data_IF_792690118077
#
_entry.id   IF_792690118077
#
_cell.length_a   1.000
_cell.length_b   1.000
_cell.length_c   1.000
_cell.angle_alpha   90.00
_cell.angle_beta   90.00
_cell.angle_gamma   90.00
#
_symmetry.space_group_name_H-M   'P 1'
#
loop_
_entity.id
_entity.type
_entity.pdbx_description
1 polymer ?
#
# COMPACT_ATOMS: atom_id res chain seq x y z
N UNK A 1 3.87 19.12 -24.38
CA UNK A 1 3.40 18.59 -23.57
C UNK A 1 1.87 18.36 -23.21
N UNK A 2 1.33 16.79 -23.51
CA UNK A 2 -0.18 16.61 -23.34
C UNK A 2 -0.15 15.98 -22.25
N UNK A 3 -1.81 16.72 -21.64
CA UNK A 3 -2.09 15.49 -20.14
C UNK A 3 -3.48 15.16 -20.78
N UNK A 4 -3.68 14.06 -20.16
CA UNK A 4 -4.63 12.97 -20.30
C UNK A 4 -5.05 12.53 -19.34
N UNK A 5 -6.10 12.92 -18.16
CA UNK A 5 -6.56 13.40 -17.06
C UNK A 5 -8.08 13.03 -16.98
N UNK A 6 -8.53 12.44 -16.19
CA UNK A 6 -10.15 12.49 -15.54
C UNK A 6 -10.57 13.69 -14.62
N UNK A 7 -9.10 13.96 -13.94
CA UNK A 7 -9.34 15.09 -12.96
C UNK A 7 -9.41 16.35 -13.78
N UNK A 8 -10.48 17.41 -14.12
CA UNK A 8 -11.18 18.49 -14.28
C UNK A 8 -9.94 19.55 -13.85
N UNK A 9 -9.85 19.52 -12.39
CA UNK A 9 -9.18 20.35 -12.01
C UNK A 9 -7.52 20.44 -11.92
N UNK A 10 -6.86 18.85 -12.60
CA UNK A 10 -5.86 19.22 -13.15
C UNK A 10 -5.64 19.43 -14.18
N UNK A 11 -6.64 19.16 -15.23
CA UNK A 11 -6.54 19.66 -16.64
C UNK A 11 -6.30 21.24 -16.78
N UNK A 12 -7.40 21.81 -16.13
CA UNK A 12 -7.43 22.97 -15.89
C UNK A 12 -6.27 23.90 -15.15
N UNK A 13 -5.56 23.67 -14.78
CA UNK A 13 -4.69 23.85 -14.08
C UNK A 13 -2.91 23.77 -14.75
N UNK A 14 -3.27 22.65 -14.80
CA UNK A 14 -1.99 21.80 -15.75
C UNK A 14 -1.55 23.24 -16.80
N UNK A 15 -2.09 23.70 -17.93
CA UNK A 15 -1.50 24.81 -18.91
C UNK A 15 -1.21 25.63 -18.06
N UNK A 16 -0.88 26.09 -16.75
CA UNK A 16 -0.86 27.37 -16.37
C UNK A 16 0.33 27.73 -15.70
N UNK A 17 0.74 26.05 -15.17
CA UNK A 17 2.20 25.49 -14.08
C UNK A 17 3.19 25.39 -15.55
N UNK A 18 2.91 25.02 -16.78
CA UNK A 18 3.56 23.97 -17.83
C UNK A 18 3.56 25.41 -19.06
N UNK A 19 5.22 25.37 -19.50
CA UNK A 19 5.16 26.93 -20.18
C UNK A 19 5.07 26.29 -21.50
N UNK A 20 4.99 25.20 -21.90
CA UNK A 20 4.16 24.73 -23.30
C UNK A 20 3.54 23.34 -23.13
N UNK A 21 2.42 23.32 -22.94
CA UNK A 21 1.69 21.82 -23.20
C UNK A 21 0.35 22.42 -23.25
N UNK A 22 -1.01 20.91 -23.31
CA UNK A 22 -2.19 21.23 -23.72
C UNK A 22 -2.41 20.11 -22.61
N UNK A 23 -3.75 19.93 -21.95
CA UNK A 23 -4.08 18.91 -20.64
C UNK A 23 -5.81 18.92 -21.42
N UNK A 24 -6.27 17.60 -22.10
CA UNK A 24 -7.47 17.09 -22.64
C UNK A 24 -7.86 16.24 -20.66
N UNK A 25 -9.63 16.76 -20.73
CA UNK A 25 -10.22 15.57 -20.05
C UNK A 25 -10.85 14.55 -20.82
N UNK A 26 -9.77 13.66 -20.15
CA UNK A 26 -10.26 12.05 -20.99
C UNK A 26 -10.54 10.53 -20.25
N UNK A 27 -10.87 10.02 -20.08
CA UNK A 27 -10.99 8.97 -19.27
C UNK A 27 -10.15 7.54 -20.37
N UNK A 28 -9.20 7.27 -20.10
CA UNK A 28 -8.54 6.22 -20.45
C UNK A 28 -9.47 5.06 -21.09
N UNK A 29 -10.32 4.41 -19.98
CA UNK A 29 -10.60 3.64 -19.93
C UNK A 29 -12.32 3.65 -21.12
N UNK A 30 -12.74 4.93 -21.23
CA UNK A 30 -13.85 4.33 -21.42
C UNK A 30 -14.40 5.53 -23.07
N UNK A 31 -13.35 6.64 -22.90
CA UNK A 31 -13.55 8.13 -23.64
C UNK A 31 -12.93 7.54 -25.01
N UNK A 32 -13.36 7.83 -26.17
CA UNK A 32 -12.48 7.91 -27.52
C UNK A 32 -10.69 8.47 -27.42
N UNK A 33 -10.07 7.86 -28.12
CA UNK A 33 -8.77 8.98 -27.20
C UNK A 33 -8.44 9.84 -28.68
N UNK A 34 -8.18 10.93 -27.61
CA UNK A 34 -7.67 12.07 -28.55
C UNK A 34 -6.81 11.63 -29.59
N UNK A 35 -6.53 12.96 -30.89
CA UNK A 35 -5.42 12.31 -31.94
C UNK A 35 -4.02 13.01 -31.60
N UNK A 36 -3.61 12.21 -30.81
CA UNK A 36 -2.11 12.83 -30.38
C UNK A 36 -1.15 11.91 -30.03
N UNK A 37 -0.21 12.27 -30.55
CA UNK A 37 1.41 11.67 -30.71
C UNK A 37 2.52 11.87 -29.69
N UNK A 38 2.72 10.72 -29.60
CA UNK A 38 4.00 11.20 -28.57
C UNK A 38 5.68 10.06 -28.56
N UNK A 39 6.89 11.20 -28.85
CA UNK A 39 7.93 10.03 -28.43
C UNK A 39 7.93 9.50 -27.43
N UNK A 40 7.53 9.84 -26.05
CA UNK A 40 8.10 9.44 -24.41
C UNK A 40 6.21 9.55 -24.26
N UNK A 41 6.25 8.32 -23.89
CA UNK A 41 4.74 8.56 -22.97
C UNK A 41 4.94 8.42 -21.30
N UNK A 42 4.60 8.87 -20.36
CA UNK A 42 4.58 8.94 -19.27
C UNK A 42 3.15 8.31 -18.44
N UNK A 43 2.83 7.31 -17.77
CA UNK A 43 1.93 6.32 -17.45
C UNK A 43 2.31 6.35 -16.06
N UNK A 44 1.00 7.27 -15.14
CA UNK A 44 0.96 6.63 -13.60
C UNK A 44 -0.72 6.13 -13.28
N UNK A 45 -0.37 4.87 -13.31
CA UNK A 45 -2.40 4.12 -13.77
C UNK A 45 -2.36 3.83 -12.28
N UNK A 46 -4.05 3.94 -12.11
CA UNK A 46 -4.23 3.14 -10.39
C UNK A 46 -3.46 1.97 -10.21
N UNK A 47 -3.08 1.08 -9.25
CA UNK A 47 -1.95 0.21 -9.52
C UNK A 47 -3.12 -0.98 -10.23
N UNK A 48 -4.49 -1.13 -10.24
CA UNK A 48 -5.00 -2.67 -10.66
C UNK A 48 -4.79 -2.91 -11.97
N UNK A 49 -5.37 -4.35 -12.49
CA UNK A 49 -4.44 -4.25 -13.48
C UNK A 49 -4.93 -4.52 -14.75
N UNK A 50 -6.56 -3.74 -14.97
CA UNK A 50 -7.07 -3.38 -15.44
C UNK A 50 -6.43 -2.26 -16.13
N UNK A 51 -6.73 -1.01 -15.25
CA UNK A 51 -6.63 0.39 -15.20
C UNK A 51 -4.93 0.08 -15.69
N UNK A 52 -3.89 -0.88 -15.45
CA UNK A 52 -2.51 -0.52 -16.20
C UNK A 52 -2.59 -1.38 -17.31
N UNK A 53 -3.41 -2.13 -17.57
CA UNK A 53 -3.41 -2.60 -18.62
C UNK A 53 -4.32 -1.66 -20.17
N UNK A 54 -5.32 -0.87 -19.59
CA UNK A 54 -5.56 0.36 -20.64
C UNK A 54 -5.29 1.22 -20.88
N UNK A 55 -3.99 1.81 -19.86
CA UNK A 55 -3.19 2.83 -20.03
C UNK A 55 -2.23 2.17 -20.82
N UNK A 56 -1.68 1.29 -20.85
CA UNK A 56 -0.70 0.51 -21.52
C UNK A 56 -1.20 0.76 -23.33
N UNK A 57 -2.55 0.48 -23.17
CA UNK A 57 -3.45 0.41 -24.63
C UNK A 57 -3.37 1.75 -25.09
N UNK A 58 -3.69 2.31 -24.36
CA UNK A 58 -3.51 3.68 -24.79
C UNK A 58 -2.27 4.53 -25.40
N UNK A 59 -1.33 3.84 -24.50
CA UNK A 59 0.02 4.59 -24.83
C UNK A 59 0.76 3.53 -26.06
N UNK A 60 -0.04 2.32 -26.57
CA UNK A 60 0.41 2.07 -27.92
C UNK A 60 -0.48 2.57 -28.79
N UNK A 61 -1.70 3.54 -28.53
CA UNK A 61 -2.10 3.97 -29.73
C UNK A 61 -1.74 5.64 -29.95
N UNK A 62 -1.09 6.01 -29.29
CA UNK A 62 0.09 7.62 -29.00
C UNK A 62 1.61 7.42 -29.20
N UNK A 63 1.90 6.52 -28.82
CA UNK A 63 3.54 6.00 -29.47
C UNK A 63 3.57 5.58 -30.54
N UNK A 64 4.81 6.47 -30.68
CA UNK A 64 5.35 6.58 -32.03
C UNK A 64 6.05 4.73 -32.09
N UNK A 65 6.08 4.10 -33.31
CA UNK A 65 6.88 2.82 -33.13
C UNK A 65 8.59 3.73 -33.03
N UNK A 66 9.12 2.81 -31.94
CA UNK A 66 10.77 3.37 -31.55
C UNK A 66 10.65 3.94 -30.17
N UNK A 67 9.44 5.09 -30.02
CA UNK A 67 9.38 5.71 -28.46
C UNK A 67 8.77 4.88 -27.33
N UNK A 68 8.77 5.63 -26.42
CA UNK A 68 9.42 5.13 -25.11
C UNK A 68 7.74 5.14 -24.15
N UNK A 69 7.38 4.15 -23.45
CA UNK A 69 6.44 4.41 -22.44
C UNK A 69 7.32 4.05 -20.77
N UNK A 70 6.61 5.23 -20.15
CA UNK A 70 7.42 4.93 -18.68
C UNK A 70 6.33 5.29 -17.71
N UNK A 71 6.17 3.95 -17.14
CA UNK A 71 5.23 3.20 -16.45
C UNK A 71 5.56 2.95 -14.87
N UNK A 72 5.01 3.94 -14.17
CA UNK A 72 4.88 3.80 -12.12
C UNK A 72 4.28 2.31 -12.92
N UNK A 73 4.89 1.30 -11.76
CA UNK A 73 4.22 0.13 -11.36
C UNK A 73 4.33 -0.43 -9.80
N UNK A 74 3.37 -1.35 -9.08
CA UNK A 74 3.05 -1.70 -7.68
C UNK A 74 4.31 -2.86 -7.95
N UNK A 75 4.54 -2.10 -6.14
CA UNK A 75 6.00 -3.46 -5.68
C UNK A 75 5.01 -4.94 -5.48
N UNK A 76 5.55 -6.34 -5.38
CA UNK A 76 5.25 -7.14 -4.56
C UNK A 76 5.34 -6.54 -2.97
N UNK A 77 3.74 -6.76 -2.30
CA UNK A 77 3.83 -6.48 -1.44
C UNK A 77 2.77 -5.61 -1.23
N UNK A 78 2.60 -4.36 -2.06
CA UNK A 78 1.72 -3.84 -2.17
C UNK A 78 -0.05 -3.99 -2.18
N UNK A 79 -0.34 -5.08 -2.72
CA UNK A 79 -1.11 -5.47 -2.22
C UNK A 79 -1.02 -7.60 -2.49
N UNK A 80 -2.55 -8.59 -1.81
CA UNK A 80 -2.34 -9.58 -2.08
C UNK A 80 -2.28 -9.79 -3.40
N UNK A 81 -1.70 -11.14 -4.50
CA UNK A 81 -1.63 -11.37 -5.35
C UNK A 81 -1.15 -10.30 -6.45
N UNK A 82 -0.87 -9.32 -6.38
CA UNK A 82 -0.20 -8.56 -6.78
C UNK A 82 0.90 -9.33 -7.91
N UNK A 83 1.96 -9.97 -7.41
CA UNK A 83 2.92 -11.09 -8.41
C UNK A 83 2.25 -11.50 -9.81
N UNK A 84 0.74 -11.76 -9.47
CA UNK A 84 -0.12 -12.66 -10.10
C UNK A 84 -0.65 -11.38 -11.40
N UNK A 85 -1.23 -9.94 -10.87
CA UNK A 85 -1.18 -8.92 -11.69
C UNK A 85 0.10 -8.66 -12.59
N UNK A 86 1.30 -8.69 -12.19
CA UNK A 86 1.94 -8.43 -12.78
C UNK A 86 2.90 -8.98 -14.06
N UNK A 87 2.76 -10.35 -13.54
CA UNK A 87 2.76 -11.87 -14.26
C UNK A 87 1.66 -11.38 -15.34
N UNK A 88 0.69 -10.96 -15.39
CA UNK A 88 -0.52 -10.97 -16.34
C UNK A 88 -0.12 -9.62 -17.38
N UNK A 89 0.45 -8.64 -16.43
CA UNK A 89 0.57 -7.41 -17.08
C UNK A 89 1.95 -7.50 -18.43
N UNK A 90 2.99 -8.03 -17.48
CA UNK A 90 4.15 -8.71 -18.74
C UNK A 90 3.94 -9.37 -19.61
N UNK A 91 2.54 -10.05 -20.13
CA UNK A 91 1.73 -10.56 -20.63
C UNK A 91 1.36 -9.71 -21.69
N UNK A 92 0.89 -9.18 -21.24
CA UNK A 92 0.12 -7.58 -22.14
C UNK A 92 0.80 -7.37 -22.92
N UNK A 93 2.02 -6.49 -22.19
CA UNK A 93 3.05 -5.52 -22.69
C UNK A 93 3.58 -6.40 -23.83
N UNK A 94 4.10 -7.73 -23.61
CA UNK A 94 4.22 -7.93 -25.21
C UNK A 94 3.18 -8.23 -26.57
N UNK A 95 1.85 -8.73 -26.45
CA UNK A 95 0.95 -8.90 -26.58
C UNK A 95 0.90 -7.17 -27.70
N UNK A 96 0.75 -5.89 -26.70
CA UNK A 96 0.72 -5.02 -27.85
C UNK A 96 1.76 -4.43 -28.48
N UNK A 97 2.71 -4.93 -28.23
CA UNK A 97 4.05 -5.01 -29.08
C UNK A 97 5.04 -3.97 -28.35
N UNK A 98 5.45 -4.12 -27.14
CA UNK A 98 6.22 -3.23 -26.53
C UNK A 98 7.64 -4.67 -25.71
N UNK A 99 8.64 -4.16 -26.03
CA UNK A 99 9.89 -4.43 -25.53
C UNK A 99 10.12 -3.44 -24.31
N UNK A 100 10.76 -4.49 -22.89
CA UNK A 100 11.19 -3.79 -21.76
C UNK A 100 12.88 -3.41 -22.30
N UNK A 101 13.27 -1.80 -21.48
CA UNK A 101 14.48 -1.07 -21.82
C UNK A 101 15.15 -1.72 -20.12
N UNK A 102 14.24 -1.05 -19.43
CA UNK A 102 14.51 -1.12 -18.22
C UNK A 102 13.37 -0.97 -17.01
N UNK A 103 13.88 -1.41 -15.75
CA UNK A 103 13.44 -1.35 -14.93
C UNK A 103 13.95 -1.09 -13.41
N UNK A 104 13.99 -0.36 -13.07
CA UNK A 104 14.20 0.51 -11.45
C UNK A 104 13.28 0.29 -10.45
N UNK A 105 13.66 -0.06 -9.17
CA UNK A 105 13.00 -0.54 -8.19
C UNK A 105 12.89 0.73 -7.49
N UNK A 106 11.58 0.79 -6.68
CA UNK A 106 11.72 1.61 -5.52
C UNK A 106 12.03 3.24 -6.15
N UNK A 107 11.70 3.63 -7.41
CA UNK A 107 12.41 4.71 -8.02
C UNK A 107 11.64 5.73 -7.79
N UNK A 108 10.48 5.51 -7.43
CA UNK A 108 8.87 6.72 -7.47
C UNK A 108 9.26 6.71 -6.11
N UNK A 109 8.84 7.83 -5.80
CA UNK A 109 8.46 8.37 -4.18
C UNK A 109 7.06 8.74 -3.99
N UNK A 110 5.94 8.82 -3.34
CA UNK A 110 4.66 9.00 -3.50
C UNK A 110 4.38 9.85 -2.16
N UNK A 111 4.24 11.53 -1.76
CA UNK A 111 3.66 11.83 -0.76
C UNK A 111 2.11 10.74 -0.53
N UNK A 112 2.02 10.39 0.61
CA UNK A 112 0.50 9.60 1.50
C UNK A 112 -0.07 11.14 1.23
N UNK A 113 -1.33 10.79 0.40
CA UNK A 113 -2.41 12.06 0.67
C UNK A 113 -3.11 11.84 1.70
N UNK A 114 -3.63 12.58 2.40
CA UNK A 114 -4.42 12.49 3.36
C UNK A 114 -5.22 11.41 4.39
N UNK A 115 -6.61 11.21 2.61
CA UNK A 115 -7.38 9.94 2.65
C UNK A 115 -6.46 8.66 3.36
N UNK A 116 -5.06 8.53 2.86
CA UNK A 116 -4.31 7.07 2.82
C UNK A 116 -3.56 7.25 4.60
N UNK A 117 -2.96 8.84 5.21
CA UNK A 117 -2.73 8.90 6.19
C UNK A 117 -3.98 8.33 7.16
N UNK A 118 -5.12 9.13 7.03
CA UNK A 118 -6.52 8.57 7.90
C UNK A 118 -6.89 7.28 7.96
N UNK A 119 -6.30 6.44 6.68
CA UNK A 119 -6.58 4.96 6.70
C UNK A 119 -5.96 4.12 8.06
N UNK A 120 -4.91 5.03 7.09
CA UNK A 120 -3.55 4.20 8.39
C UNK A 120 -3.41 4.52 9.75
N UNK A 121 -3.47 5.56 10.25
CA UNK A 121 -4.05 6.12 11.64
C UNK A 121 -5.94 5.32 12.30
N UNK A 122 -6.08 5.11 11.10
CA UNK A 122 -7.59 4.48 11.38
C UNK A 122 -7.25 2.41 11.63
N UNK A 123 -6.28 2.22 11.69
CA UNK A 123 -5.69 0.90 11.47
C UNK A 123 -4.28 0.84 12.48
N UNK A 124 -4.26 2.16 13.61
CA UNK A 124 -3.24 2.11 14.44
C UNK A 124 -1.83 2.73 14.24
N UNK A 125 -1.94 2.65 12.65
CA UNK A 125 -0.52 3.34 11.94
C UNK A 125 -0.51 4.63 11.75
N UNK A 126 0.63 5.49 12.94
CA UNK A 126 0.68 6.65 13.18
C UNK A 126 1.98 7.33 13.11
N UNK A 127 2.86 6.25 13.04
CA UNK A 127 4.72 6.56 12.85
C UNK A 127 5.25 5.78 11.62
N UNK A 128 5.17 6.13 10.47
CA UNK A 128 5.74 5.58 9.19
C UNK A 128 6.74 6.79 8.13
N UNK A 129 7.76 6.31 7.85
CA UNK A 129 8.72 7.67 6.79
C UNK A 129 7.52 7.87 5.63
N UNK A 130 7.78 9.46 5.64
CA UNK A 130 7.04 10.04 4.71
C UNK A 130 7.26 9.61 3.34
N UNK A 131 8.62 9.17 2.93
CA UNK A 131 8.41 8.76 1.62
C UNK A 131 8.49 6.55 1.44
N UNK A 132 7.73 6.05 2.85
CA UNK A 132 7.14 4.82 2.91
C UNK A 132 6.28 4.14 1.40
N UNK A 133 5.59 5.43 0.95
CA UNK A 133 4.84 4.93 -0.22
C UNK A 133 5.78 5.12 -1.91
N UNK A 134 6.08 4.10 -2.46
CA UNK A 134 6.55 4.17 -3.45
C UNK A 134 6.54 2.82 -4.42
N UNK A 135 6.77 3.00 -5.67
CA UNK A 135 6.88 2.66 -6.77
C UNK A 135 8.00 1.95 -7.53
N UNK A 136 8.00 1.22 -8.66
CA UNK A 136 8.61 0.75 -9.60
C UNK A 136 8.76 1.64 -10.32
N UNK A 137 9.61 1.87 -11.27
CA UNK A 137 9.44 2.69 -12.57
C UNK A 137 9.68 1.52 -13.90
N UNK A 138 9.13 1.01 -14.77
CA UNK A 138 9.20 0.37 -15.95
C UNK A 138 9.26 1.20 -17.07
N UNK A 139 10.33 1.07 -17.94
CA UNK A 139 10.73 1.35 -19.19
C UNK A 139 10.70 0.50 -19.94
N UNK A 140 9.43 0.86 -21.28
CA UNK A 140 9.28 0.20 -22.40
C UNK A 140 9.45 0.73 -23.86
N UNK A 141 9.89 0.39 -24.70
CA UNK A 141 9.74 0.11 -25.97
C UNK A 141 8.91 0.20 -27.06
N UNK A 142 8.26 0.63 -28.01
CA UNK A 142 7.18 0.25 -28.91
C UNK A 142 8.51 -0.06 -29.97
N UNK A 143 8.49 -1.22 -30.03
CA UNK A 143 8.59 -1.94 -30.88
C UNK A 143 8.01 -2.25 -32.81
N UNK A 144 6.04 -2.39 -32.52
CA UNK A 144 5.48 -2.49 -33.39
C UNK A 144 4.22 -2.24 -33.03
N UNK A 145 3.62 -1.67 -34.13
CA UNK A 145 2.23 -1.41 -33.94
C UNK A 145 1.27 -2.95 -34.10
N UNK A 146 0.60 -3.70 -32.77
CA UNK A 146 -0.04 -4.64 -32.65
C UNK A 146 -1.96 -3.95 -33.10
N UNK A 147 -2.52 -4.60 -33.58
CA UNK A 147 -4.28 -4.93 -33.41
C UNK A 147 -4.86 -5.92 -32.12
N UNK A 148 -4.34 -4.96 -30.85
CA UNK A 148 -5.35 -5.86 -30.14
C UNK A 148 -6.51 -5.04 -29.59
N UNK A 149 -7.46 -5.50 -29.23
CA UNK A 149 -8.80 -4.86 -28.59
C UNK A 149 -8.50 -3.93 -27.66
N UNK A 150 -9.26 -2.86 -27.23
CA UNK A 150 -9.26 -2.13 -25.77
C UNK A 150 -10.07 -2.77 -24.48
N UNK A 151 -9.04 -2.90 -23.19
CA UNK A 151 -9.35 -3.65 -22.17
C UNK A 151 -11.07 -3.11 -21.76
N UNK A 152 -11.66 -4.21 -21.46
CA UNK A 152 -12.92 -3.47 -20.93
C UNK A 152 -12.69 -3.12 -19.78
N UNK A 153 -13.51 -1.97 -19.47
CA UNK A 153 -14.17 -1.67 -17.79
C UNK A 153 -14.08 -2.58 -17.21
N UNK A 154 -14.24 -2.75 -15.78
CA UNK A 154 -14.68 -3.44 -14.72
C UNK A 154 -15.66 -3.02 -14.89
N UNK A 155 -17.11 -3.75 -14.52
CA UNK A 155 -18.80 -3.82 -15.14
C UNK A 155 -19.27 -2.59 -13.11
N UNK A 156 -18.07 -2.94 -12.60
CA UNK A 156 -18.54 -1.99 -11.38
C UNK A 156 -18.15 -0.62 -11.06
N UNK A 157 -18.37 0.23 -11.83
CA UNK A 157 -18.05 1.97 -12.27
C UNK A 157 -19.54 2.30 -11.81
N UNK A 158 -19.59 2.42 -10.61
CA UNK A 158 -20.90 3.61 -10.32
C UNK A 158 -20.60 4.49 -10.32
N UNK A 159 -21.84 5.22 -11.10
CA UNK A 159 -21.76 7.07 -11.17
C UNK A 159 -21.99 7.40 -10.08
N UNK A 160 -20.98 8.23 -9.64
CA UNK A 160 -20.78 9.18 -8.57
C UNK A 160 -21.11 10.64 -9.00
N UNK A 161 -21.42 11.04 -7.91
CA UNK A 161 -21.78 12.56 -7.97
C UNK A 161 -20.96 13.23 -7.22
N UNK A 162 -20.42 14.23 -7.47
CA UNK A 162 -19.29 14.85 -6.40
C UNK A 162 -20.40 16.55 -5.77
N UNK A 163 -20.08 16.65 -4.97
CA UNK A 163 -20.74 17.97 -3.79
C UNK A 163 -19.08 18.40 -2.93
N UNK A 164 -19.46 19.44 -2.57
CA UNK A 164 -18.37 20.08 -1.73
C UNK A 164 -19.24 20.42 -0.53
N UNK A 165 -18.40 20.31 0.78
CA UNK A 165 -19.48 21.14 1.92
C UNK A 165 -18.31 21.78 2.61
N UNK A 166 -17.47 22.93 2.50
CA UNK A 166 -16.89 23.73 3.85
C UNK A 166 -15.02 23.03 2.37
N UNK A 167 -14.44 22.75 3.44
CA UNK A 167 -13.57 22.46 2.62
C UNK A 167 -13.34 20.45 2.41
N UNK A 168 -14.68 20.25 3.17
CA UNK A 168 -14.85 18.23 2.87
C UNK A 168 -15.75 18.17 1.37
N UNK A 169 -14.97 17.54 0.58
CA UNK A 169 -15.54 16.61 -0.80
C UNK A 169 -15.94 15.42 -0.46
N UNK A 170 -17.50 15.18 -1.18
CA UNK A 170 -17.93 13.88 -1.06
C UNK A 170 -18.37 13.58 -2.40
N UNK A 171 -18.43 12.26 -2.54
CA UNK A 171 -19.27 11.53 -3.70
C UNK A 171 -20.04 10.78 -2.86
N UNK A 172 -21.42 11.02 -4.01
CA UNK A 172 -22.54 10.77 -3.63
C UNK A 172 -22.91 9.66 -4.93
N UNK A 173 -23.21 8.54 -4.55
CA UNK A 173 -23.94 7.64 -5.38
C UNK A 173 -25.72 7.88 -5.39
N UNK A 174 -25.87 8.58 -6.14
CA UNK A 174 -27.27 8.90 -6.59
C UNK A 174 -28.47 7.89 -6.65
N UNK A 175 -29.84 7.86 -6.46
CA UNK A 175 -30.40 6.36 -6.85
C UNK A 175 -31.38 6.96 -7.29
N UNK A 176 -31.97 6.71 -8.32
CA UNK A 176 -33.18 7.08 -9.36
C UNK A 176 -34.58 7.03 -8.03
N UNK A 177 -34.70 6.99 -7.08
CA UNK A 177 -35.82 6.54 -6.29
C UNK A 177 -36.78 7.79 -6.79
N UNK A 178 -37.85 8.16 -6.80
CA UNK A 178 -38.87 9.27 -6.48
C UNK A 178 -39.43 8.76 -5.23
N UNK A 179 -39.81 10.53 -5.04
CA UNK A 179 -40.39 10.92 -3.45
C UNK A 179 -39.20 10.48 -2.38
N UNK A 180 -39.70 10.73 -0.97
CA UNK A 180 -38.69 10.98 0.10
C UNK A 180 -38.26 9.98 0.24
N UNK A 181 -36.85 9.49 0.70
CA UNK A 181 -36.61 8.54 1.26
C UNK A 181 -35.47 9.04 2.12
N UNK A 182 -35.55 8.56 3.53
CA UNK A 182 -34.51 8.85 4.43
C UNK A 182 -33.28 9.45 4.33
N UNK A 183 -32.72 10.84 4.70
CA UNK A 183 -31.77 11.21 3.82
C UNK A 183 -30.45 11.08 4.53
N UNK A 184 -30.67 10.37 6.27
CA UNK A 184 -29.90 10.40 7.34
C UNK A 184 -28.47 9.25 7.08
N UNK A 185 -27.06 9.57 7.29
CA UNK A 185 -26.27 8.62 6.90
C UNK A 185 -26.05 7.57 7.83
N UNK A 186 -26.13 6.12 7.57
CA UNK A 186 -25.64 5.16 8.42
C UNK A 186 -24.40 4.54 8.56
N UNK A 187 -23.51 4.91 9.56
CA UNK A 187 -22.37 4.03 9.21
C UNK A 187 -21.75 2.70 8.59
N UNK A 188 -20.83 2.70 7.48
CA UNK A 188 -20.64 1.45 7.35
C UNK A 188 -18.87 0.86 8.06
N UNK A 189 -18.52 1.81 9.10
CA UNK A 189 -17.42 1.42 9.61
C UNK A 189 -18.10 1.61 11.58
N UNK A 190 -16.93 1.21 12.22
CA UNK A 190 -16.99 1.67 13.47
C UNK A 190 -16.83 3.02 14.05
N UNK A 191 -17.87 3.74 14.89
CA UNK A 191 -16.69 5.38 15.14
C UNK A 191 -17.37 5.96 13.98
N UNK A 192 -17.45 5.94 12.74
CA UNK A 192 -17.48 6.39 11.14
C UNK A 192 -15.77 6.35 10.70
N UNK A 193 -15.17 5.55 11.66
CA UNK A 193 -13.72 5.62 11.29
C UNK A 193 -13.70 5.88 9.41
N UNK A 194 -12.57 6.24 8.97
CA UNK A 194 -11.95 5.95 7.66
C UNK A 194 -11.49 4.46 7.57
N UNK A 195 -11.68 3.81 5.84
CA UNK A 195 -11.86 2.10 5.64
C UNK A 195 -10.53 2.35 4.87
N UNK A 196 -9.85 0.55 4.38
CA UNK A 196 -8.88 0.52 3.78
C UNK A 196 -9.65 1.10 2.21
N UNK A 197 -7.64 1.85 1.84
CA UNK A 197 -7.83 2.70 0.64
C UNK A 197 -7.95 1.73 -0.73
N UNK A 198 -7.81 0.43 -0.49
CA UNK A 198 -8.06 -0.79 -1.21
C UNK A 198 -9.53 -0.39 -1.41
N UNK A 199 -9.65 -0.96 -3.37
CA UNK A 199 -11.03 -0.81 -3.68
C UNK A 199 -11.62 -2.27 -3.13
N UNK A 200 -10.81 -2.73 -2.95
CA UNK A 200 -11.34 -4.55 -2.10
C UNK A 200 -12.12 -4.80 -1.22
N UNK A 201 -11.91 -3.38 -0.34
CA UNK A 201 -13.12 -3.11 0.94
C UNK A 201 -14.14 -3.53 1.12
N UNK A 202 -14.73 -4.38 1.28
CA UNK A 202 -15.90 -4.62 1.29
C UNK A 202 -17.19 -3.85 2.09
N UNK A 203 -16.97 -2.94 2.48
CA UNK A 203 -17.32 -1.62 2.75
C UNK A 203 -17.76 -0.75 1.59
N UNK A 204 -16.31 0.02 0.92
CA UNK A 204 -16.69 0.55 -0.42
C UNK A 204 -18.22 -0.42 -1.14
N UNK A 205 -18.12 -1.47 -1.47
CA UNK A 205 -18.95 -2.09 -2.13
C UNK A 205 -20.44 -1.29 -1.38
N UNK A 206 -21.07 -1.37 -0.27
CA UNK A 206 -22.17 -1.02 -0.13
C UNK A 206 -22.48 0.77 0.61
N UNK A 207 -21.19 1.62 0.12
CA UNK A 207 -21.06 3.05 0.27
C UNK A 207 -22.16 3.38 -0.88
N UNK A 208 -22.68 4.31 -0.45
CA UNK A 208 -23.39 5.49 -1.21
C UNK A 208 -23.11 6.90 -0.83
N UNK A 209 -22.29 7.45 0.26
CA UNK A 209 -21.80 8.15 0.42
C UNK A 209 -19.94 8.04 0.67
N UNK A 210 -19.26 8.66 0.07
CA UNK A 210 -17.82 8.54 0.71
C UNK A 210 -16.92 10.43 0.47
N UNK A 211 -16.35 10.49 1.67
CA UNK A 211 -15.77 11.52 1.89
C UNK A 211 -14.43 11.52 1.61
N UNK A 212 -13.84 13.15 1.33
CA UNK A 212 -12.29 13.15 1.31
C UNK A 212 -11.36 12.39 2.13
N UNK A 213 -12.09 12.14 3.56
CA UNK A 213 -11.40 11.68 4.86
C UNK A 213 -11.56 10.15 4.82
N UNK A 214 -11.87 9.24 3.49
CA UNK A 214 -11.80 7.94 3.49
C UNK A 214 -12.90 7.42 4.34
N UNK A 215 -14.07 8.40 4.63
CA UNK A 215 -15.04 7.51 5.22
C UNK A 215 -16.76 7.36 4.63
N UNK A 216 -16.94 5.98 4.79
CA UNK A 216 -18.01 5.57 3.78
C UNK A 216 -18.97 5.23 4.87
N UNK A 217 -19.92 5.55 4.15
CA UNK A 217 -21.43 5.78 4.56
C UNK A 217 -22.90 5.26 3.63
N UNK A 218 -23.47 4.10 4.25
CA UNK A 218 -24.87 3.75 3.19
C UNK A 218 -26.07 5.00 3.63
N UNK A 219 -26.80 5.42 2.76
CA UNK A 219 -28.25 5.95 2.71
C UNK A 219 -29.12 6.18 1.85
N UNK A 220 -30.48 5.82 2.98
CA UNK A 220 -31.69 5.48 1.94
C UNK A 220 -32.16 6.37 0.79
N UNK A 221 -32.01 7.41 1.45
CA UNK A 221 -32.45 9.18 0.48
C UNK A 221 -30.53 9.52 -0.08
N UNK A 222 -30.01 9.10 -1.19
CA UNK A 222 -28.95 9.44 -1.20
C UNK A 222 -28.69 10.57 -2.16
N UNK A 223 -30.09 10.39 -3.02
CA UNK A 223 -30.29 11.90 -3.84
C UNK A 223 -30.68 13.10 -2.51
N UNK A 224 -31.85 12.68 -1.73
CA UNK A 224 -31.69 13.61 -1.10
C UNK A 224 -30.78 14.49 -0.32
N UNK A 225 -29.85 13.59 -0.05
CA UNK A 225 -28.86 13.95 0.97
C UNK A 225 -27.77 14.80 0.02
N UNK A 226 -27.78 14.39 -1.57
CA UNK A 226 -27.03 15.07 -2.17
C UNK A 226 -27.56 16.60 -2.43
N UNK A 227 -28.96 16.88 -2.55
CA UNK A 227 -29.50 17.84 -2.61
C UNK A 227 -29.46 18.70 -1.22
N UNK A 228 -29.58 18.48 0.23
CA UNK A 228 -28.91 18.93 0.99
C UNK A 228 -27.42 19.56 1.37
N UNK A 229 -26.92 18.57 0.27
CA UNK A 229 -25.19 19.42 0.86
C UNK A 229 -24.72 20.15 -0.13
N UNK A 230 -25.43 20.17 -1.47
CA UNK A 230 -25.46 21.37 -1.98
C UNK A 230 -26.34 22.54 -1.72
N UNK A 231 -27.34 22.55 -1.06
CA UNK A 231 -27.93 24.04 -0.61
C UNK A 231 -27.16 24.41 0.41
N UNK A 232 -26.40 23.62 1.43
CA UNK A 232 -25.62 24.07 2.28
C UNK A 232 -24.26 24.79 1.77
N UNK A 233 -23.92 24.17 0.37
CA UNK A 233 -22.89 25.03 -0.06
C UNK A 233 -23.18 26.44 -0.43
N UNK A 234 -24.30 26.12 -1.16
CA UNK A 234 -24.61 27.73 -1.66
C UNK A 234 -25.51 28.75 -0.57
N UNK A 235 -25.81 28.12 0.71
CA UNK A 235 -26.18 28.98 1.60
C UNK A 235 -27.52 28.96 1.50
N UNK A 236 -28.20 27.52 1.23
CA UNK A 236 -29.76 27.56 0.74
C UNK A 236 -30.46 26.72 1.56
N UNK A 237 -31.34 27.18 1.77
CA UNK A 237 -32.50 26.32 3.02
C UNK A 237 -32.58 24.54 2.17
N UNK A 238 -32.08 23.67 2.87
CA UNK A 238 -31.73 22.35 2.83
C UNK A 238 -33.41 21.72 2.56
N UNK A 239 -34.26 22.13 3.62
CA UNK A 239 -35.68 21.85 3.32
C UNK A 239 -36.47 21.96 2.26
N UNK A 240 -35.91 23.29 1.42
CA UNK A 240 -36.73 23.86 0.18
C UNK A 240 -36.13 23.52 -0.85
N UNK A 241 -34.83 22.68 -0.54
CA UNK A 241 -33.86 22.15 -1.74
C UNK A 241 -35.04 21.05 -2.07
N UNK A 242 -34.88 19.93 -0.73
CA UNK A 242 -35.47 18.90 -0.61
C UNK A 242 -36.70 18.83 -1.16
N UNK A 243 -38.00 19.75 -0.40
CA UNK A 243 -39.41 20.09 -1.24
C UNK A 243 -39.29 20.24 -2.90
N UNK A 244 -38.29 21.13 -2.97
CA UNK A 244 -37.57 21.12 -4.30
C UNK A 244 -37.63 19.91 -5.56
N UNK A 245 -36.77 18.94 -4.90
CA UNK A 245 -36.47 17.84 -5.16
C UNK A 245 -37.71 16.71 -5.44
N UNK A 246 -38.49 16.56 -4.44
CA UNK A 246 -39.43 15.61 -4.55
C UNK A 246 -40.89 15.95 -4.89
N UNK A 247 -41.09 17.39 -5.01
CA UNK A 247 -41.77 18.46 -5.73
C UNK A 247 -43.24 18.72 -4.47
N UNK A 248 -43.34 18.61 -3.54
CA UNK A 248 -44.21 18.52 -2.53
C UNK A 248 -43.57 19.21 -1.46
N UNK A 249 -44.37 19.39 -0.77
CA UNK A 249 -43.98 20.39 1.19
C UNK A 249 -43.38 19.35 1.68
N UNK A 250 -42.48 19.27 3.13
CA UNK A 250 -42.33 18.33 3.45
C UNK A 250 -43.29 18.00 4.50
N UNK A 251 -43.43 16.76 5.20
CA UNK A 251 -44.19 16.49 6.53
C UNK A 251 -43.32 16.40 8.25
N UNK A 252 -44.02 16.36 9.13
CA UNK A 252 -42.78 16.76 10.33
C UNK A 252 -41.94 15.91 10.18
N UNK A 253 -42.23 14.64 10.26
CA UNK A 253 -40.94 13.71 10.28
C UNK A 253 -40.18 13.96 9.21
N UNK A 254 -40.12 14.15 8.13
CA UNK A 254 -39.57 14.20 7.08
C UNK A 254 -38.89 15.13 7.27
N UNK A 255 -39.31 16.59 7.46
CA UNK A 255 -39.00 17.47 8.08
C UNK A 255 -37.53 17.53 9.40
N UNK A 256 -37.82 16.82 10.31
CA UNK A 256 -37.10 15.95 11.29
C UNK A 256 -35.54 15.42 10.55
N UNK A 257 -35.76 14.19 9.57
CA UNK A 257 -34.76 13.55 8.92
C UNK A 257 -33.87 14.21 7.99
N UNK A 258 -34.36 15.50 7.71
CA UNK A 258 -33.55 16.32 7.11
C UNK A 258 -32.88 16.92 7.76
N UNK A 259 -33.04 17.64 9.11
CA UNK A 259 -32.48 18.17 9.99
C UNK A 259 -31.04 17.05 10.60
N UNK A 260 -31.62 16.02 10.89
CA UNK A 260 -30.51 15.04 11.20
C UNK A 260 -29.69 14.75 9.86
N UNK A 261 -29.73 14.56 8.77
CA UNK A 261 -28.61 14.40 7.52
C UNK A 261 -28.24 16.03 7.85
N UNK A 262 -28.64 16.96 8.05
CA UNK A 262 -27.91 18.64 8.01
C UNK A 262 -27.27 18.29 8.97
N UNK A 263 -27.38 17.93 10.56
CA UNK A 263 -26.53 17.94 10.97
C UNK A 263 -25.37 16.97 11.12
N UNK A 264 -25.73 15.65 10.77
CA UNK A 264 -24.57 14.74 10.77
C UNK A 264 -23.21 15.36 9.53
N UNK A 265 -24.37 15.66 8.25
CA UNK A 265 -22.94 16.47 7.35
C UNK A 265 -21.99 17.53 7.89
N UNK A 266 -22.53 18.50 9.21
CA UNK A 266 -22.25 19.07 9.81
C UNK A 266 -20.93 18.90 10.68
N UNK A 267 -21.64 17.83 11.03
CA UNK A 267 -20.21 17.62 12.39
C UNK A 267 -19.10 16.59 11.77
N UNK A 268 -19.32 15.76 10.38
CA UNK A 268 -18.83 14.83 9.60
C UNK A 268 -16.96 16.40 8.63
N UNK A 269 -17.61 17.01 8.24
CA UNK A 269 -17.22 18.11 7.67
C UNK A 269 -16.18 18.84 9.01
N UNK A 270 -16.87 19.12 10.09
CA UNK A 270 -16.07 19.85 11.33
C UNK A 270 -14.99 18.59 11.55
N UNK A 271 -15.09 16.92 11.80
CA UNK A 271 -14.29 16.01 12.37
C UNK A 271 -13.13 16.06 11.13
N UNK A 272 -13.41 16.01 9.81
CA UNK A 272 -12.71 16.47 9.03
C UNK A 272 -11.70 16.92 8.65
N UNK A 273 -12.21 18.55 8.57
CA UNK A 273 -11.86 19.54 8.67
C UNK A 273 -10.69 20.11 10.08
N UNK A 274 -10.77 19.21 11.38
CA UNK A 274 -9.87 19.66 11.94
C UNK A 274 -8.80 18.17 12.13
N UNK A 275 -9.11 17.11 11.67
CA UNK A 275 -7.97 16.10 11.76
C UNK A 275 -7.11 16.89 10.22
N UNK A 276 -7.72 17.40 8.86
CA UNK A 276 -6.78 17.62 7.95
C UNK A 276 -5.79 19.20 7.95
N UNK A 277 -6.23 19.99 9.31
CA UNK A 277 -5.80 20.88 9.92
C UNK A 277 -4.42 20.32 10.84
N UNK A 278 -4.83 19.33 11.72
CA UNK A 278 -3.91 18.95 12.45
C UNK A 278 -2.73 18.09 11.30
N UNK A 279 -3.02 17.45 9.80
CA UNK A 279 -2.04 17.31 9.45
C UNK A 279 -1.34 17.97 8.38
N UNK A 280 -1.71 19.13 8.18
CA UNK A 280 -1.26 19.88 7.74
C UNK A 280 -0.35 20.52 8.57
N UNK A 281 -0.41 20.86 9.88
CA UNK A 281 0.79 21.51 10.70
C UNK A 281 1.99 20.05 11.04
N UNK A 282 1.39 18.80 10.92
CA UNK A 282 2.76 17.96 11.29
C UNK A 282 3.66 17.74 10.44
N UNK A 283 3.59 18.60 8.83
CA UNK A 283 4.20 18.80 7.77
C UNK A 283 4.67 19.67 7.61
N UNK A 284 5.99 19.76 7.78
CA UNK A 284 6.43 21.36 7.65
C UNK A 284 6.42 21.35 5.99
N UNK A 285 6.03 22.75 6.00
CA UNK A 285 6.24 23.23 4.56
C UNK A 285 7.58 23.84 3.95
N UNK A 286 8.01 22.62 3.58
CA UNK A 286 9.27 22.12 2.83
C UNK A 286 9.31 22.70 1.55
N UNK A 287 9.32 23.38 0.90
CA UNK A 287 9.61 24.39 -0.16
C UNK A 287 10.92 23.78 -0.82
N UNK A 288 10.59 22.42 -1.50
CA UNK A 288 11.51 21.70 -1.77
C UNK A 288 12.61 22.69 -2.71
N UNK A 289 14.09 22.74 -2.31
CA UNK A 289 14.85 23.11 -3.08
C UNK A 289 15.65 21.90 -4.04
N UNK A 290 14.90 22.22 -5.59
CA UNK A 290 15.76 21.53 -6.66
C UNK A 290 17.38 21.79 -6.31
N UNK A 291 17.99 20.51 -6.01
CA UNK A 291 19.23 20.12 -5.99
C UNK A 291 19.55 18.56 -6.67
N UNK A 292 20.59 18.97 -7.59
CA UNK A 292 20.67 17.91 -8.61
C UNK A 292 21.59 16.66 -7.75
N UNK A 293 20.78 15.21 -8.01
CA UNK A 293 21.92 13.81 -8.37
C UNK A 293 22.49 13.52 -7.03
N UNK A 294 22.76 12.47 -6.59
CA UNK A 294 23.81 11.59 -6.42
C UNK A 294 23.33 9.92 -6.89
N UNK A 295 23.14 9.71 -8.18
CA UNK A 295 22.92 8.52 -8.61
C UNK A 295 24.04 7.84 -8.47
N UNK A 296 24.20 6.76 -7.62
CA UNK A 296 25.21 5.46 -8.17
C UNK A 296 24.23 4.67 -9.00
N UNK A 297 24.94 4.84 -9.77
CA UNK A 297 24.70 4.23 -11.23
C UNK A 297 25.06 2.25 -11.08
N UNK A 298 24.47 1.63 -10.58
CA UNK A 298 25.35 0.23 -10.94
C UNK A 298 25.19 -0.25 -12.30
N UNK A 299 25.63 -0.19 -13.41
CA UNK A 299 25.91 -0.40 -14.77
C UNK A 299 25.96 -1.68 -14.73
N UNK A 300 24.45 -2.43 -14.83
CA UNK A 300 24.52 -4.05 -15.35
C UNK A 300 24.65 -4.14 -16.56
N UNK A 301 26.12 -5.02 -17.41
CA UNK A 301 26.27 -5.13 -18.39
C UNK A 301 24.75 -5.91 -18.94
N UNK A 302 24.40 -5.29 -20.63
CA UNK A 302 23.62 -5.35 -21.28
C UNK A 302 23.90 -6.87 -22.19
N UNK A 303 25.20 -7.78 -21.98
CA UNK A 303 25.21 -9.11 -22.79
C UNK A 303 24.35 -9.89 -22.11
N UNK A 304 23.90 -10.10 -20.85
CA UNK A 304 23.42 -11.27 -20.03
C UNK A 304 21.72 -11.50 -20.17
N UNK A 305 21.10 -10.81 -21.23
CA UNK A 305 19.94 -10.53 -21.53
C UNK A 305 18.95 -11.97 -22.51
N UNK A 306 19.40 -12.89 -22.71
CA UNK A 306 19.10 -14.41 -23.00
C UNK A 306 18.53 -15.01 -21.63
N UNK A 307 18.06 -14.43 -20.63
CA UNK A 307 17.76 -15.59 -20.04
C UNK A 307 16.24 -15.15 -19.55
N UNK A 308 14.93 -16.16 -19.64
CA UNK A 308 13.99 -15.60 -20.00
C UNK A 308 13.47 -15.36 -17.94
N UNK A 309 13.16 -13.79 -18.24
CA UNK A 309 12.43 -12.88 -17.00
C UNK A 309 12.85 -13.58 -15.35
N UNK A 310 13.73 -12.60 -14.88
CA UNK A 310 13.48 -12.36 -13.31
C UNK A 310 12.76 -11.06 -13.07
N UNK A 311 11.31 -11.67 -12.85
CA UNK A 311 10.70 -10.40 -12.11
C UNK A 311 10.94 -10.57 -10.52
N UNK A 312 12.24 -9.82 -10.80
CA UNK A 312 12.95 -10.09 -9.23
C UNK A 312 11.43 -9.48 -8.59
N UNK A 313 10.93 -10.03 -7.39
CA UNK A 313 10.51 -9.56 -6.35
C UNK A 313 11.50 -9.28 -5.53
N UNK A 314 10.83 -8.03 -4.52
CA UNK A 314 11.82 -7.41 -3.31
C UNK A 314 12.43 -9.09 -2.65
N UNK A 315 13.46 -9.08 -2.06
CA UNK A 315 13.87 -10.45 -1.52
C UNK A 315 12.70 -10.96 -0.87
N UNK A 316 12.28 -12.41 -1.35
CA UNK A 316 11.27 -12.82 -0.65
C UNK A 316 11.70 -13.13 0.82
N UNK A 317 11.12 -12.22 2.02
CA UNK A 317 11.79 -12.47 3.02
C UNK A 317 10.95 -13.30 4.37
N UNK A 318 11.16 -14.39 4.88
CA UNK A 318 10.90 -14.96 5.89
C UNK A 318 10.49 -13.86 7.03
N UNK A 319 9.37 -13.67 7.64
CA UNK A 319 9.08 -13.18 8.88
C UNK A 319 8.68 -14.03 10.01
N UNK A 320 9.84 -13.64 11.03
CA UNK A 320 9.72 -14.24 12.39
C UNK A 320 9.90 -13.52 13.84
N UNK A 321 8.91 -14.19 14.71
CA UNK A 321 9.05 -13.28 16.24
C UNK A 321 9.72 -14.00 16.94
N UNK A 322 10.73 -13.98 17.46
CA UNK A 322 12.13 -14.48 18.51
C UNK A 322 11.41 -13.70 20.27
N UNK A 323 11.25 -14.32 20.62
CA UNK A 323 11.17 -14.13 22.37
C UNK A 323 12.51 -14.39 22.85
N UNK A 324 12.60 -12.84 23.36
CA UNK A 324 14.09 -12.91 24.28
C UNK A 324 13.60 -12.81 25.94
N UNK A 325 14.38 -13.02 26.37
CA UNK A 325 14.56 -12.87 27.86
C UNK A 325 15.87 -11.82 28.28
N UNK A 326 15.61 -10.92 29.33
CA UNK A 326 16.58 -10.41 29.89
C UNK A 326 17.86 -10.84 30.13
N UNK A 327 19.31 -10.83 30.01
CA UNK A 327 19.75 -9.57 29.38
C UNK A 327 20.09 -10.04 28.38
N UNK A 328 19.73 -10.68 27.40
CA UNK A 328 20.07 -10.95 25.97
C UNK A 328 19.42 -9.66 25.15
N UNK A 329 18.27 -9.65 25.61
CA UNK A 329 17.16 -8.65 24.16
C UNK A 329 18.30 -7.53 24.57
N UNK A 330 18.52 -6.97 25.85
CA UNK A 330 19.42 -5.77 25.73
C UNK A 330 20.56 -6.18 24.82
N UNK A 331 21.37 -7.17 25.05
CA UNK A 331 22.39 -7.56 24.27
C UNK A 331 22.48 -7.48 23.08
N UNK A 332 21.11 -7.70 22.35
CA UNK A 332 20.71 -7.74 20.85
C UNK A 332 20.91 -5.91 20.91
N UNK A 333 19.79 -5.51 21.29
CA UNK A 333 19.47 -4.26 21.12
C UNK A 333 20.64 -3.51 20.51
N UNK A 334 22.04 -3.51 21.61
CA UNK A 334 22.79 -2.63 21.85
C UNK A 334 24.17 -3.12 20.88
N UNK A 335 23.83 -4.34 20.42
CA UNK A 335 24.92 -4.62 18.99
C UNK A 335 26.16 -5.79 19.94
N UNK A 336 26.11 -6.12 21.76
CA UNK A 336 26.62 -7.25 22.13
C UNK A 336 26.62 -8.39 21.75
N UNK A 337 25.59 -9.00 21.43
CA UNK A 337 24.92 -10.30 20.90
C UNK A 337 24.56 -10.21 19.81
N UNK A 338 25.73 -10.86 18.86
CA UNK A 338 25.88 -10.69 16.97
C UNK A 338 25.63 -11.77 16.57
N UNK A 339 25.04 -12.77 17.57
CA UNK A 339 24.60 -14.48 17.14
C UNK A 339 23.38 -14.86 18.25
N UNK A 340 22.47 -15.14 17.60
CA UNK A 340 21.21 -15.63 18.13
C UNK A 340 21.35 -16.75 18.47
N UNK A 341 20.49 -17.85 19.32
CA UNK A 341 21.05 -19.51 19.47
C UNK A 341 19.98 -19.62 19.64
N UNK A 342 19.54 -20.79 19.12
CA UNK A 342 18.06 -21.26 19.76
C UNK A 342 18.71 -23.18 19.77
N UNK A 343 18.26 -23.83 21.22
CA UNK A 343 18.79 -24.94 21.42
C UNK A 343 17.27 -25.68 21.55
N UNK A 344 17.16 -26.89 21.13
CA UNK A 344 16.14 -28.05 21.42
C UNK A 344 16.13 -29.18 21.10
N UNK A 345 15.47 -30.38 21.63
CA UNK A 345 15.13 -31.81 21.83
C UNK A 345 14.27 -32.45 20.13
N UNK A 346 13.74 -30.92 19.82
CA UNK A 346 13.14 -31.83 18.63
C UNK A 346 13.22 -30.49 17.63
N UNK A 347 13.15 -30.86 15.99
CA UNK A 347 13.48 -30.23 15.07
C UNK A 347 11.95 -29.05 14.39
N UNK A 348 12.26 -27.95 15.77
CA UNK A 348 10.90 -27.44 16.16
C UNK A 348 11.72 -25.23 15.07
N UNK A 349 11.28 -25.08 14.62
CA UNK A 349 11.37 -23.49 14.37
C UNK A 349 12.26 -23.08 15.40
N UNK A 350 13.41 -22.12 15.11
CA UNK A 350 14.02 -21.77 13.57
C UNK A 350 14.34 -22.85 13.21
N UNK A 351 14.78 -24.01 12.91
CA UNK A 351 15.79 -25.17 12.63
C UNK A 351 14.91 -25.68 11.38
N UNK A 352 16.28 -24.74 10.17
CA UNK A 352 15.82 -25.02 9.12
C UNK A 352 14.05 -24.15 8.51
N UNK A 353 13.59 -23.55 9.32
CA UNK A 353 12.84 -22.76 8.96
C UNK A 353 13.03 -21.09 8.86
N UNK A 354 14.14 -20.85 8.88
CA UNK A 354 14.48 -19.54 8.61
C UNK A 354 15.93 -19.25 7.93
N UNK A 355 16.00 -18.16 6.27
CA UNK A 355 16.88 -18.41 5.80
C UNK A 355 17.76 -16.76 5.64
N UNK A 356 18.94 -17.08 4.88
CA UNK A 356 19.17 -15.74 5.11
C UNK A 356 18.76 -14.70 4.50
N UNK A 357 18.71 -13.61 4.95
CA UNK A 357 17.80 -12.27 4.74
C UNK A 357 16.29 -12.51 5.37
N UNK A 358 16.18 -13.00 6.10
CA UNK A 358 14.81 -13.11 7.05
C UNK A 358 15.04 -11.71 7.61
N UNK A 359 13.54 -11.05 8.27
CA UNK A 359 13.46 -10.09 9.18
C UNK A 359 12.81 -11.07 9.89
N UNK A 360 14.41 -10.74 11.57
CA UNK A 360 13.64 -11.37 13.01
C UNK A 360 12.77 -10.07 13.48
N UNK A 361 11.60 -9.95 14.37
CA UNK A 361 11.22 -9.46 15.49
C UNK A 361 11.20 -9.84 16.46
N UNK A 362 11.95 -8.73 17.36
CA UNK A 362 12.37 -8.96 18.42
C UNK A 362 11.70 -8.69 19.55
N UNK A 363 11.14 -10.09 20.21
CA UNK A 363 9.84 -9.80 21.25
C UNK A 363 10.53 -9.91 23.06
N UNK A 364 9.78 -8.70 23.64
CA UNK A 364 10.33 -9.30 24.61
C UNK A 364 9.37 -10.27 25.52
N UNK A 365 10.00 -11.15 26.60
CA UNK A 365 8.87 -11.78 27.33
C UNK A 365 8.34 -11.60 28.32
N UNK A 366 6.82 -11.71 28.03
CA UNK A 366 5.64 -11.24 28.45
C UNK A 366 5.28 -10.08 27.78
N UNK A 367 6.01 -9.27 27.22
CA UNK A 367 6.10 -7.99 26.73
C UNK A 367 5.55 -7.65 25.08
N UNK A 368 5.96 -6.61 24.61
CA UNK A 368 5.67 -6.21 23.35
C UNK A 368 6.92 -6.31 22.55
N UNK A 369 7.35 -6.33 21.15
CA UNK A 369 8.29 -6.31 20.34
C UNK A 369 8.45 -5.15 20.54
N UNK A 370 10.16 -4.80 20.84
CA UNK A 370 10.39 -4.26 21.07
C UNK A 370 11.83 -3.68 20.04
N UNK A 371 12.42 -4.46 18.74
CA UNK A 371 13.18 -4.39 17.89
C UNK A 371 13.43 -5.11 17.03
N UNK A 372 13.62 -4.93 15.36
CA UNK A 372 14.00 -6.04 14.79
C UNK A 372 15.35 -5.83 14.45
N UNK A 373 15.63 -7.16 13.27
CA UNK A 373 17.16 -7.72 12.92
C UNK A 373 16.87 -8.32 11.82
N UNK A 374 18.20 -8.06 10.81
CA UNK A 374 18.21 -9.39 9.61
C UNK A 374 19.20 -10.28 10.24
N UNK A 375 19.00 -11.43 9.78
CA UNK A 375 19.60 -12.37 9.43
C UNK A 375 20.28 -12.55 8.22
N UNK A 376 21.89 -13.02 8.97
CA UNK A 376 22.58 -12.43 7.83
C UNK A 376 22.99 -13.90 7.37
N UNK A 377 23.31 -15.06 8.16
CA UNK A 377 23.49 -16.11 8.09
C UNK A 377 23.26 -17.19 8.94
N UNK A 378 22.90 -18.41 8.31
CA UNK A 378 22.48 -19.52 9.17
C UNK A 378 23.16 -20.69 9.67
N UNK A 379 23.17 -21.16 11.09
CA UNK A 379 23.56 -22.71 11.02
C UNK A 379 22.67 -23.59 11.85
N UNK A 380 22.75 -24.34 11.23
CA UNK A 380 21.87 -25.76 11.42
C UNK A 380 22.55 -27.05 12.12
N UNK A 381 22.85 -27.71 13.36
CA UNK A 381 23.42 -28.59 13.84
C UNK A 381 22.50 -29.78 14.20
N UNK A 382 22.64 -30.98 13.79
CA UNK A 382 22.15 -32.02 15.06
C UNK A 382 23.39 -32.48 15.28
N UNK A 383 23.28 -32.52 16.89
CA UNK A 383 24.32 -31.78 18.18
C UNK A 383 24.80 -33.54 18.11
N UNK A 384 26.21 -33.63 18.11
CA UNK A 384 26.46 -34.81 18.25
C UNK A 384 28.39 -34.15 19.19
N UNK A 385 28.68 -34.80 19.87
CA UNK A 385 30.11 -34.15 20.76
C UNK A 385 30.98 -33.19 20.21
N UNK A 386 31.59 -33.48 18.79
CA UNK A 386 31.88 -32.66 18.19
C UNK A 386 31.98 -31.61 17.68
N UNK A 387 30.23 -31.21 16.83
CA UNK A 387 29.39 -30.08 16.93
C UNK A 387 29.34 -28.92 17.60
N UNK A 388 28.99 -29.85 19.12
CA UNK A 388 28.90 -29.64 20.49
C UNK A 388 30.21 -28.80 21.09
N UNK A 389 31.60 -29.25 20.57
CA UNK A 389 32.56 -28.68 21.16
C UNK A 389 32.54 -27.47 20.41
N UNK A 390 32.53 -27.61 19.24
CA UNK A 390 32.63 -26.66 17.85
C UNK A 390 31.71 -25.36 18.79
N UNK A 391 30.74 -25.31 18.50
CA UNK A 391 29.71 -24.59 18.58
C UNK A 391 29.51 -23.94 19.91
N UNK A 392 30.66 -24.23 20.97
CA UNK A 392 31.23 -23.65 22.28
C UNK A 392 32.09 -22.79 21.56
N UNK A 393 33.42 -23.44 20.97
CA UNK A 393 34.39 -22.99 20.92
C UNK A 393 34.41 -21.48 20.18
N UNK A 394 33.67 -21.79 19.03
CA UNK A 394 33.40 -20.56 17.85
C UNK A 394 32.30 -19.58 18.01
N UNK A 395 31.08 -20.42 18.85
CA UNK A 395 30.17 -18.83 19.12
C UNK A 395 29.70 -18.40 20.58
N UNK A 396 30.37 -19.27 21.48
CA UNK A 396 30.22 -18.77 22.79
C UNK A 396 29.85 -16.74 23.26
N UNK A 397 31.66 -16.43 22.72
CA UNK A 397 31.52 -14.47 22.66
C UNK A 397 30.35 -14.11 21.94
N UNK A 398 30.13 -14.64 20.75
CA UNK A 398 28.87 -14.02 19.78
C UNK A 398 27.67 -14.33 20.23
N UNK A 399 27.35 -15.39 21.27
CA UNK A 399 25.93 -15.41 21.71
C UNK A 399 25.77 -15.06 22.94
N UNK A 400 27.46 -14.45 23.75
CA UNK A 400 27.17 -13.96 25.24
C UNK A 400 26.72 -14.71 25.83
N UNK A 401 27.44 -16.52 25.85
CA UNK A 401 27.27 -17.17 26.57
C UNK A 401 28.56 -17.77 27.41
N UNK A 402 29.45 -17.03 27.58
CA UNK A 402 30.54 -17.58 28.34
C UNK A 402 30.08 -18.15 29.89
N UNK A 403 29.28 -17.82 30.43
CA UNK A 403 28.69 -18.78 31.71
C UNK A 403 28.60 -20.34 31.26
N UNK A 404 29.31 -21.28 32.21
CA UNK A 404 29.49 -22.66 32.07
C UNK A 404 27.54 -23.17 32.61
N UNK A 405 27.12 -22.46 32.95
CA UNK A 405 25.21 -22.55 33.28
C UNK A 405 24.39 -22.51 32.10
N UNK A 406 24.73 -21.92 31.01
CA UNK A 406 24.11 -21.63 29.66
C UNK A 406 24.23 -23.22 29.07
N UNK A 407 25.42 -23.91 29.45
CA UNK A 407 26.10 -24.80 28.32
C UNK A 407 25.66 -26.08 29.40
N UNK A 408 25.29 -26.19 30.44
CA UNK A 408 24.97 -27.22 31.77
C UNK A 408 23.47 -27.43 31.10
N UNK A 409 22.45 -26.10 31.26
CA UNK A 409 21.04 -26.42 31.08
C UNK A 409 20.85 -26.44 29.70
N UNK A 410 21.77 -26.58 28.50
CA UNK A 410 21.41 -27.10 27.10
C UNK A 410 21.92 -28.58 26.86
N UNK A 411 22.97 -29.04 27.77
CA UNK A 411 23.58 -30.14 27.28
C UNK A 411 22.49 -31.35 26.69
N UNK A 412 22.01 -31.66 26.91
CA UNK A 412 20.84 -32.25 26.48
C UNK A 412 20.23 -32.38 25.27
N UNK A 413 20.47 -30.70 24.87
CA UNK A 413 19.82 -30.27 23.56
C UNK A 413 20.31 -31.67 22.11
N UNK A 414 19.58 -31.63 21.35
CA UNK A 414 19.81 -32.80 20.01
C UNK A 414 19.72 -31.54 18.72
N UNK A 415 19.24 -30.48 18.89
CA UNK A 415 19.56 -29.36 17.83
C UNK A 415 19.98 -27.99 18.27
N UNK A 416 20.69 -27.53 17.44
CA UNK A 416 21.00 -26.46 17.48
C UNK A 416 20.83 -25.28 16.01
N UNK A 417 19.76 -23.79 15.92
CA UNK A 417 20.23 -23.21 15.34
C UNK A 417 21.08 -22.17 15.64
N UNK A 418 21.82 -21.70 14.96
CA UNK A 418 22.91 -20.48 15.70
C UNK A 418 22.52 -19.50 13.91
N UNK A 419 22.41 -17.97 14.14
CA UNK A 419 21.69 -16.91 13.19
C UNK A 419 22.59 -16.01 13.25
N UNK A 420 23.44 -15.46 12.56
CA UNK A 420 24.38 -14.48 12.84
C UNK A 420 22.98 -12.77 12.97
N UNK A 421 23.17 -12.08 13.45
CA UNK A 421 21.95 -11.09 13.14
C UNK A 421 23.24 -9.75 13.07
N UNK A 422 22.17 -9.34 11.98
CA UNK A 422 23.01 -7.59 11.38
C UNK A 422 21.59 -6.51 11.47
N UNK A 423 22.06 -5.19 10.99
CA UNK A 423 20.87 -4.37 10.80
C UNK A 423 19.82 -4.14 12.08
N UNK A 424 20.39 -3.97 12.66
CA UNK A 424 19.30 -4.67 14.30
C UNK A 424 18.67 -3.27 14.53
N UNK A 425 17.70 -2.81 14.64
CA UNK A 425 16.84 -1.88 14.79
C UNK A 425 16.02 -1.88 16.35
N UNK A 426 16.08 -0.92 17.04
CA UNK A 426 15.45 -0.45 18.24
C UNK A 426 13.98 0.09 17.89
N UNK A 427 12.54 -0.17 18.01
CA UNK A 427 11.22 0.07 17.55
C UNK A 427 10.20 0.30 19.00
N UNK A 428 9.65 1.76 18.27
CA UNK A 428 8.81 1.70 19.31
C UNK A 428 7.76 0.50 19.86
N UNK A 429 7.04 0.28 21.34
CA UNK A 429 6.54 -0.93 21.63
C UNK A 429 5.16 -1.11 20.87
N UNK A 430 5.55 -2.68 20.07
CA UNK A 430 3.92 -3.22 19.38
C UNK A 430 3.61 -4.25 19.82
N UNK A 431 2.43 -3.86 20.32
CA UNK A 431 1.71 -4.65 20.89
C UNK A 431 1.22 -6.21 19.73
N UNK A 432 1.91 -7.69 20.16
CA UNK A 432 1.86 -8.45 19.49
C UNK A 432 0.80 -9.50 19.92
N UNK A 433 -0.38 -10.12 20.06
CA UNK A 433 -0.62 -11.01 20.49
C UNK A 433 -0.15 -12.51 20.07
N UNK A 434 0.17 -13.01 21.48
CA UNK A 434 0.54 -14.65 21.63
C UNK A 434 -0.22 -14.75 22.45
N UNK A 435 -0.80 -15.93 21.86
CA UNK A 435 -1.38 -17.19 23.37
C UNK A 435 -0.48 -18.62 23.62
N UNK A 436 0.34 -18.90 22.65
CA UNK A 436 1.14 -20.00 22.62
C UNK A 436 2.08 -19.92 23.60
N UNK A 437 3.09 -20.86 23.95
CA UNK A 437 4.64 -20.55 24.56
C UNK A 437 5.69 -20.90 23.76
N UNK A 438 5.88 -20.95 22.51
CA UNK A 438 6.86 -21.29 21.66
C UNK A 438 7.72 -19.79 21.67
N UNK A 439 8.94 -20.07 21.57
CA UNK A 439 10.02 -19.11 21.69
C UNK A 439 10.10 -17.81 20.94
N UNK A 440 9.90 -18.98 19.89
CA UNK A 440 9.68 -18.83 18.44
C UNK A 440 8.65 -19.07 17.21
N UNK A 441 8.32 -18.05 16.73
CA UNK A 441 7.29 -17.66 15.62
C UNK A 441 7.41 -17.73 14.25
N UNK A 442 7.46 -18.68 13.38
CA UNK A 442 7.25 -17.82 11.68
C UNK A 442 5.91 -17.47 11.64
N UNK A 443 5.91 -16.64 11.08
CA UNK A 443 4.62 -15.23 10.58
C UNK A 443 4.95 -15.66 9.03
N UNK A 444 5.50 -15.59 8.30
CA UNK A 444 5.73 -15.75 6.82
C UNK A 444 6.67 -16.27 6.92
N UNK A 445 7.09 -17.58 5.54
CA UNK A 445 8.40 -17.95 4.94
C UNK A 445 8.50 -17.43 4.23
N UNK A 446 9.96 -17.18 3.59
CA UNK A 446 10.52 -17.11 2.43
C UNK A 446 10.07 -18.37 1.39
N UNK A 447 9.27 -17.55 0.26
CA UNK A 447 8.70 -18.91 -0.87
C UNK A 447 9.41 -19.29 -1.81
N UNK A 448 10.88 -18.92 -1.52
CA UNK A 448 12.03 -19.06 -2.65
C UNK A 448 12.34 -20.87 -2.22
N UNK A 449 11.57 -21.45 -1.52
CA UNK A 449 12.10 -22.86 -1.52
C UNK A 449 10.73 -23.77 -1.89
N UNK A 450 9.50 -23.21 -2.19
CA UNK A 450 8.29 -24.24 -2.54
C UNK A 450 8.09 -23.71 -3.60
N UNK A 451 8.40 -22.58 -4.54
CA UNK A 451 8.51 -22.47 -6.25
C UNK A 451 9.16 -23.79 -6.99
N UNK A 452 10.13 -24.00 -6.20
CA UNK A 452 11.31 -24.51 -7.27
C UNK A 452 10.64 -25.78 -7.93
N UNK A 453 9.55 -26.37 -7.25
CA UNK A 453 9.07 -27.79 -7.67
C UNK A 453 7.89 -27.34 -9.12
N UNK A 454 7.40 -25.92 -9.17
CA UNK A 454 6.30 -25.76 -9.78
C UNK A 454 5.91 -24.83 -11.01
N UNK A 455 7.59 -24.69 -11.30
CA UNK A 455 7.63 -24.16 -12.43
C UNK A 455 9.16 -24.58 -13.54
#
# INVERSE_FOLDING_TARGET
MILLDTNSALVHLFPQHVATGDALLCDLVVDPIPRVTGDVIVADPPWYYEDMAAFLWVAQQVCRVGGRVILSTPKIGTRPRIGRDLQKLAKWIRCLGFVSETFERDAIEYQSPFFEKNALRAEGLSAYPENWRTADLLVLRLEKNTRVARPRPSEFRKHWQEAAFGTMRLRVLENKRGGFCDPSLRSLSVGDHPVSVSRRDPRKEKAKIWTSGNRVFDCAGAKLFLAIARALETDQCPAAAVEASIGRPLKPKELTRVDIAVRQLQQLAASENAEFRADQIRTPQDSVPHDAASSHSNKLDVRDLSSPWRFGAPPDVGIHVAVFVEPFLGFVLNGKKTVESRFSLTRRAPFKQVDVGDLVLLKKSGGPIVGSCRVAQTWFYVIDPASWTQIRREFAQAICAQDSTFWIERAHAKYATLLRIDDVHALPPVKFAKKDRRGWVVIRRSEAKTAFNLL
#
